data_IF_657951670706
#
_entry.id   IF_657951670706
#
_cell.length_a   1.000
_cell.length_b   1.000
_cell.length_c   1.000
_cell.angle_alpha   90.00
_cell.angle_beta   90.00
_cell.angle_gamma   90.00
#
_symmetry.space_group_name_H-M   'P 1'
#
loop_
_entity.id
_entity.type
_entity.pdbx_description
1 polymer ?
#
# COMPACT_ATOMS: atom_id res chain seq x y z
N UNK A 1 -37.16 -7.63 6.84
CA UNK A 1 -36.39 -8.41 6.12
C UNK A 1 -35.80 -7.81 5.09
N UNK A 2 -34.55 -7.42 4.96
CA UNK A 2 -33.85 -6.95 4.11
C UNK A 2 -33.45 -7.57 2.66
N UNK A 3 -34.15 -7.18 1.57
CA UNK A 3 -33.66 -8.72 0.63
C UNK A 3 -32.41 -8.70 0.15
N UNK A 4 -32.12 -9.84 -0.80
CA UNK A 4 -31.06 -10.22 -1.37
C UNK A 4 -30.55 -9.13 -1.84
N UNK A 5 -31.02 -8.19 -2.85
CA UNK A 5 -30.14 -6.91 -3.55
C UNK A 5 -29.68 -6.18 -2.03
N UNK A 6 -30.51 -5.20 -1.24
CA UNK A 6 -30.15 -4.62 -0.02
C UNK A 6 -29.09 -4.98 0.66
N UNK A 7 -29.14 -6.34 0.81
CA UNK A 7 -27.69 -7.33 1.61
C UNK A 7 -26.53 -7.26 0.89
N UNK A 8 -26.43 -7.47 -1.09
CA UNK A 8 -25.74 -7.30 -1.66
C UNK A 8 -24.90 -6.09 -1.55
N UNK A 9 -26.07 -4.89 -1.88
CA UNK A 9 -25.68 -3.14 -1.47
C UNK A 9 -24.64 -2.96 -0.81
N UNK A 10 -25.35 -3.53 0.20
CA UNK A 10 -24.67 -3.74 1.61
C UNK A 10 -23.42 -3.82 2.03
N UNK A 11 -23.09 -5.37 1.42
CA UNK A 11 -21.75 -6.12 1.14
C UNK A 11 -20.91 -5.14 0.51
N UNK A 12 -21.27 -4.47 -0.78
CA UNK A 12 -20.36 -4.24 -1.76
C UNK A 12 -19.64 -2.75 -0.89
N UNK A 13 -20.79 -1.92 -0.72
CA UNK A 13 -20.37 -0.89 0.46
C UNK A 13 -19.59 -0.82 1.48
N UNK A 14 -19.68 -1.99 2.24
CA UNK A 14 -18.29 -2.44 3.16
C UNK A 14 -16.91 -2.83 2.71
N UNK A 15 -17.13 -3.64 1.31
CA UNK A 15 -16.21 -3.99 1.25
C UNK A 15 -15.45 -2.81 0.28
N UNK A 16 -16.51 -1.76 -0.37
CA UNK A 16 -15.53 -0.72 -0.89
C UNK A 16 -15.08 0.26 0.06
N UNK A 17 -15.76 0.67 0.99
CA UNK A 17 -14.75 1.12 2.57
C UNK A 17 -13.55 0.92 2.84
N UNK A 18 -14.11 -0.75 3.18
CA UNK A 18 -12.69 -1.04 4.03
C UNK A 18 -11.24 -0.74 2.89
N UNK A 19 -11.46 -1.38 1.18
CA UNK A 19 -10.10 -0.87 0.29
C UNK A 19 -9.97 0.39 0.33
N UNK A 20 -10.74 1.38 0.71
CA UNK A 20 -10.45 2.86 1.05
C UNK A 20 -9.44 3.26 2.15
N UNK A 21 -10.09 2.55 2.84
CA UNK A 21 -9.50 2.68 4.08
C UNK A 21 -8.37 1.68 4.05
N UNK A 22 -7.96 0.74 3.86
CA UNK A 22 -7.04 0.11 3.51
C UNK A 22 -5.63 1.09 2.93
N UNK A 23 -6.09 1.11 1.61
CA UNK A 23 -5.64 2.05 0.47
C UNK A 23 -4.80 3.68 0.90
N UNK A 24 -5.37 4.33 1.99
CA UNK A 24 -5.46 5.89 2.75
C UNK A 24 -4.58 5.32 4.07
N UNK A 25 -4.50 4.28 4.88
CA UNK A 25 -3.60 3.72 5.56
C UNK A 25 -2.12 3.05 4.62
N UNK A 26 -2.21 2.58 3.84
CA UNK A 26 -0.94 2.45 3.15
C UNK A 26 -0.14 3.43 2.80
N UNK A 27 -0.82 5.05 2.05
CA UNK A 27 -0.32 6.00 1.43
C UNK A 27 0.51 6.88 2.90
N UNK A 28 -0.66 6.51 3.79
CA UNK A 28 -0.35 7.63 5.50
C UNK A 28 1.24 6.64 5.82
N UNK A 29 1.39 5.39 5.54
CA UNK A 29 2.60 4.88 6.56
C UNK A 29 3.64 4.93 5.17
N UNK A 30 3.68 4.68 4.14
CA UNK A 30 4.27 4.72 3.02
C UNK A 30 4.94 6.68 2.89
N UNK A 31 3.92 7.60 3.05
CA UNK A 31 4.57 9.01 3.35
C UNK A 31 5.76 9.26 4.23
N UNK A 32 4.93 8.45 5.38
CA UNK A 32 6.05 8.42 6.66
C UNK A 32 7.18 7.94 6.59
N UNK A 33 7.63 6.32 6.25
CA UNK A 33 8.71 5.54 6.21
C UNK A 33 9.56 6.35 5.01
N UNK A 34 8.92 6.32 3.51
CA UNK A 34 9.44 6.64 2.70
C UNK A 34 11.05 7.65 3.07
N UNK A 35 12.53 7.42 2.54
CA UNK A 35 13.17 8.11 2.78
C UNK A 35 13.36 9.94 2.46
N UNK A 36 13.71 10.76 3.01
CA UNK A 36 13.53 12.27 1.99
C UNK A 36 15.08 13.06 2.25
N UNK A 37 15.28 12.37 0.65
CA UNK A 37 16.18 13.72 0.34
C UNK A 37 15.44 14.99 -0.24
N UNK A 38 15.16 15.06 -1.46
CA UNK A 38 14.53 16.39 -2.04
C UNK A 38 12.96 16.03 -2.21
N UNK A 39 12.54 15.06 -0.95
CA UNK A 39 11.04 14.82 -1.18
C UNK A 39 10.72 13.82 -2.45
N UNK A 40 11.30 13.97 -3.52
CA UNK A 40 10.82 12.86 -4.65
C UNK A 40 10.53 11.99 -4.42
N UNK A 41 10.50 11.03 -4.18
CA UNK A 41 10.18 9.58 -3.56
C UNK A 41 8.90 9.80 -3.24
N UNK A 42 9.08 10.43 -1.98
CA UNK A 42 7.66 10.62 -1.01
C UNK A 42 6.36 10.87 -2.11
N UNK A 43 6.54 12.23 -2.93
CA UNK A 43 5.79 12.49 -3.37
C UNK A 43 4.80 11.94 -4.70
N UNK A 44 5.61 10.73 -4.93
CA UNK A 44 5.30 10.11 -5.93
C UNK A 44 4.68 8.64 -5.64
N UNK A 45 4.10 8.58 -4.32
CA UNK A 45 3.03 7.59 -4.19
C UNK A 45 1.71 8.30 -4.48
N UNK A 46 1.39 7.82 -5.85
CA UNK A 46 0.03 8.30 -5.97
C UNK A 46 -1.11 7.00 -5.90
N UNK A 47 -2.12 7.03 -5.68
CA UNK A 47 -3.42 6.34 -5.53
C UNK A 47 -4.20 6.65 -6.53
N UNK A 48 -4.16 5.34 -7.44
CA UNK A 48 -5.26 5.80 -8.90
C UNK A 48 -6.27 4.56 -8.63
N UNK A 49 -7.37 4.53 -9.88
CA UNK A 49 -8.72 3.76 -10.06
C UNK A 49 -8.58 3.46 -11.52
N UNK A 50 -8.60 1.66 -11.51
CA UNK A 50 -8.52 1.14 -12.58
C UNK A 50 -7.38 0.78 -13.13
N UNK A 51 -6.54 1.85 -13.24
CA UNK A 51 -4.97 1.82 -13.62
C UNK A 51 -3.94 2.01 -13.07
N UNK A 52 -2.25 1.76 -13.01
CA UNK A 52 -1.86 2.51 -12.11
C UNK A 52 -1.07 3.84 -12.57
N UNK A 53 -0.57 4.76 -11.74
CA UNK A 53 -0.29 6.06 -12.36
C UNK A 53 1.77 5.84 -12.79
N UNK A 54 1.29 5.94 -14.20
CA UNK A 54 2.78 5.64 -15.03
C UNK A 54 3.47 6.83 -15.34
N UNK A 55 3.45 7.92 -14.65
CA UNK A 55 4.14 9.08 -14.99
C UNK A 55 4.47 9.55 -13.41
N UNK A 56 6.01 10.53 -13.29
CA UNK A 56 6.29 11.25 -12.30
C UNK A 56 5.31 12.32 -11.97
N UNK A 57 5.56 12.28 -10.51
CA UNK A 57 4.40 13.73 -9.93
C UNK A 57 5.50 15.02 -10.62
N UNK A 58 4.84 15.85 -11.08
CA UNK A 58 5.60 17.26 -10.63
C UNK A 58 5.80 17.72 -9.25
N UNK A 59 4.27 17.92 -8.81
CA UNK A 59 3.93 18.55 -7.50
C UNK A 59 3.45 17.76 -6.67
N UNK A 60 2.84 17.74 -5.48
CA UNK A 60 2.34 16.71 -4.90
C UNK A 60 0.41 16.69 -4.83
N UNK A 61 0.54 17.71 -5.70
CA UNK A 61 -0.89 17.81 -6.29
C UNK A 61 -1.73 16.67 -6.91
N UNK A 62 -1.45 15.94 -7.88
CA UNK A 62 -1.18 14.41 -8.33
C UNK A 62 -1.68 13.73 -7.19
N UNK A 63 -0.92 13.42 -6.15
CA UNK A 63 -1.13 12.98 -4.85
C UNK A 63 -2.50 13.09 -4.23
N UNK A 64 -2.68 14.57 -4.43
CA UNK A 64 -3.99 14.92 -3.64
C UNK A 64 -5.15 14.65 -4.40
N UNK A 65 -5.15 14.70 -5.84
CA UNK A 65 -6.30 14.29 -6.48
C UNK A 65 -5.98 12.45 -6.36
N UNK A 66 -5.34 11.70 -6.51
CA UNK A 66 -5.03 10.65 -5.85
C UNK A 66 -6.09 10.15 -5.13
N UNK A 67 -5.48 11.15 -3.57
CA UNK A 67 -6.59 10.22 -2.44
C UNK A 67 -7.75 10.98 -2.79
N UNK A 68 -8.31 12.07 -3.68
CA UNK A 68 -9.94 12.35 -3.91
C UNK A 68 -10.37 10.99 -4.73
N UNK A 69 -9.34 10.37 -5.86
CA UNK A 69 -10.12 9.49 -6.76
C UNK A 69 -10.38 8.09 -5.54
N UNK A 70 -9.34 7.75 -4.42
CA UNK A 70 -9.42 7.03 -3.67
C UNK A 70 -10.70 7.34 -2.45
N UNK A 71 -11.00 8.53 -2.07
CA UNK A 71 -12.25 8.32 -1.31
C UNK A 71 -13.46 8.42 -2.11
N UNK A 72 -13.41 8.67 -3.13
CA UNK A 72 -14.50 8.30 -4.04
C UNK A 72 -14.69 6.91 -4.53
N UNK A 73 -13.81 6.43 -4.31
CA UNK A 73 -13.88 4.44 -4.96
C UNK A 73 -14.98 3.82 -4.71
N UNK A 74 -15.08 3.04 -5.62
CA UNK A 74 -16.27 1.62 -5.97
C UNK A 74 -15.60 0.60 -6.62
N UNK A 75 -16.46 -0.73 -6.42
CA UNK A 75 -16.06 -1.99 -6.52
C UNK A 75 -16.30 -1.88 -8.29
N UNK A 76 -16.84 -1.22 -8.70
CA UNK A 76 -16.91 -1.35 -10.71
C UNK A 76 -16.50 0.20 -11.06
N UNK A 77 -15.49 0.71 -10.31
CA UNK A 77 -14.21 1.44 -10.98
C UNK A 77 -13.15 0.10 -11.15
N UNK A 78 -12.99 -0.68 -10.61
CA UNK A 78 -11.88 -1.53 -11.35
C UNK A 78 -11.01 -1.19 -10.06
N UNK A 79 -9.49 -1.87 -9.96
CA UNK A 79 -8.83 -1.92 -9.07
C UNK A 79 -8.13 -0.41 -8.31
N UNK A 80 -8.02 -0.15 -6.96
CA UNK A 80 -7.18 0.84 -6.29
C UNK A 80 -5.99 -0.16 -6.89
N UNK A 81 -5.03 1.15 -7.05
CA UNK A 81 -3.42 1.24 -7.20
C UNK A 81 -3.00 2.40 -6.26
N UNK A 82 -1.93 1.85 -5.71
CA UNK A 82 -0.76 2.63 -4.81
C UNK A 82 0.56 2.48 -5.82
N UNK A 83 0.81 3.59 -6.64
CA UNK A 83 2.04 4.07 -7.98
C UNK A 83 2.92 4.65 -7.01
N UNK A 84 4.24 4.36 -7.29
CA UNK A 84 5.18 4.73 -7.43
C UNK A 84 5.85 4.66 -8.61
N UNK A 85 6.68 5.54 -9.37
CA UNK A 85 6.92 5.50 -10.54
C UNK A 85 8.26 5.93 -10.96
N UNK A 86 9.46 5.70 -9.48
CA UNK A 86 10.45 6.95 -9.40
C UNK A 86 11.39 5.59 -9.66
N UNK A 87 12.71 5.61 -10.45
CA UNK A 87 13.19 4.50 -10.92
C UNK A 87 13.72 3.39 -9.79
N UNK A 88 14.42 4.84 -8.54
CA UNK A 88 15.07 4.11 -7.95
C UNK A 88 14.26 3.87 -6.60
N UNK A 89 12.39 3.69 -6.52
CA UNK A 89 12.25 3.39 -5.42
C UNK A 89 12.45 2.09 -4.93
N UNK A 90 12.61 0.84 -5.54
CA UNK A 90 13.01 -0.72 -5.33
C UNK A 90 14.21 -0.01 -4.70
N UNK A 91 15.32 -0.14 -5.04
CA UNK A 91 16.36 0.20 -4.44
C UNK A 91 16.20 0.73 -3.04
N UNK A 92 15.62 2.07 -2.76
CA UNK A 92 15.25 2.53 -1.36
C UNK A 92 14.70 1.19 -0.47
N UNK A 93 13.96 0.74 -1.09
CA UNK A 93 12.88 0.09 -0.41
C UNK A 93 13.65 -1.37 0.07
N UNK A 94 15.00 -2.03 -0.69
CA UNK A 94 16.47 -2.97 -0.54
C UNK A 94 17.07 -2.46 0.34
N UNK A 95 17.04 -0.84 1.46
CA UNK A 95 17.86 -0.90 2.23
C UNK A 95 19.34 0.50 2.06
N UNK A 96 19.03 0.88 0.65
CA UNK A 96 20.29 1.50 0.59
C UNK A 96 20.37 2.87 0.97
N UNK A 97 19.67 3.19 1.63
CA UNK A 97 18.85 4.52 1.89
C UNK A 97 19.00 4.47 4.11
N UNK A 98 19.76 5.49 4.66
CA UNK A 98 20.17 4.72 5.73
C UNK A 98 18.69 5.35 6.72
N UNK A 99 17.96 6.10 5.86
CA UNK A 99 16.58 7.02 6.57
C UNK A 99 15.55 6.32 7.06
N UNK A 100 15.59 5.07 6.50
CA UNK A 100 14.45 3.89 6.48
C UNK A 100 15.13 2.63 6.17
N UNK A 101 14.65 1.60 6.93
CA UNK A 101 14.66 0.20 7.02
C UNK A 101 14.56 -0.28 5.63
N UNK A 102 15.30 -1.32 5.13
CA UNK A 102 14.94 -1.74 4.13
C UNK A 102 13.56 -2.82 4.21
N UNK A 103 12.58 -2.41 3.61
CA UNK A 103 11.07 -3.35 3.15
C UNK A 103 10.47 -2.57 3.98
N UNK A 104 10.47 -1.17 4.21
CA UNK A 104 9.30 0.00 4.20
C UNK A 104 7.89 -0.23 3.55
N UNK A 105 8.12 -0.37 2.52
CA UNK A 105 7.06 -1.08 1.78
C UNK A 105 5.45 -1.65 1.94
N UNK A 106 6.53 -2.84 2.52
CA UNK A 106 5.62 -3.84 2.95
C UNK A 106 5.52 -3.80 4.74
N UNK A 107 6.60 -3.07 5.04
CA UNK A 107 5.71 -2.79 6.66
C UNK A 107 4.55 -1.56 6.69
N UNK A 108 4.65 -0.81 5.44
CA UNK A 108 3.67 0.04 5.37
C UNK A 108 2.03 -1.02 5.18
N UNK A 109 2.29 -1.90 4.49
CA UNK A 109 0.79 -3.11 4.22
C UNK A 109 0.87 -3.57 5.38
N UNK A 110 1.48 -3.92 6.22
CA UNK A 110 1.22 -4.96 7.53
C UNK A 110 0.79 -4.36 8.15
N UNK A 111 1.18 -2.47 8.51
CA UNK A 111 0.99 -1.54 9.48
C UNK A 111 -0.71 -1.52 9.14
N UNK A 112 -1.10 -1.47 7.92
CA UNK A 112 -2.46 -1.06 7.10
C UNK A 112 -3.53 -2.07 7.84
N UNK A 113 -2.60 -3.30 7.09
CA UNK A 113 -3.40 -4.36 7.75
C UNK A 113 -3.34 -4.73 9.19
N UNK A 114 -2.65 -4.81 9.79
CA UNK A 114 -3.26 -4.52 11.44
C UNK A 114 -4.10 -3.28 11.73
N UNK A 115 -4.37 -2.10 11.51
CA UNK A 115 -5.16 -1.22 11.41
C UNK A 115 -6.68 -1.86 10.93
N UNK A 116 -6.88 -1.93 9.76
CA UNK A 116 -8.04 -2.81 9.15
C UNK A 116 -8.43 -4.19 10.26
N UNK A 117 -7.77 -4.98 10.71
CA UNK A 117 -8.00 -5.99 12.02
C UNK A 117 -8.36 -5.14 13.20
N UNK A 118 -7.66 -4.25 13.67
CA UNK A 118 -8.24 -3.33 14.87
C UNK A 118 -9.47 -2.60 14.58
N UNK A 119 -9.97 -2.15 13.36
CA UNK A 119 -11.08 -1.90 13.06
C UNK A 119 -12.41 -2.63 12.86
N UNK A 120 -11.79 -4.08 12.64
CA UNK A 120 -13.09 -5.07 13.30
C UNK A 120 -13.08 -5.97 11.62
N UNK A 121 -12.39 -5.38 10.80
CA UNK A 121 -12.25 -6.28 9.85
C UNK A 121 -12.06 -7.64 9.99
N UNK A 122 -12.75 -8.60 8.82
CA UNK A 122 -12.29 -10.15 9.19
C UNK A 122 -10.90 -10.31 8.21
N UNK A 123 -10.67 -11.32 8.86
CA UNK A 123 -8.99 -11.69 8.41
C UNK A 123 -9.02 -11.35 7.06
N UNK A 124 -8.20 -10.63 6.48
CA UNK A 124 -7.52 -10.29 4.87
C UNK A 124 -6.29 -11.07 4.83
N UNK A 125 -6.72 -12.34 4.26
CA UNK A 125 -4.95 -13.11 4.26
C UNK A 125 -4.61 -12.92 3.20
N UNK A 126 -2.86 -12.73 3.15
CA UNK A 126 -2.43 -12.15 2.03
C UNK A 126 -0.92 -12.83 2.21
N UNK A 127 -1.13 -13.89 3.03
CA UNK A 127 -0.33 -15.13 3.45
C UNK A 127 0.66 -15.67 1.38
N UNK A 128 -0.20 -15.54 0.77
CA UNK A 128 0.23 -16.56 -0.57
C UNK A 128 0.97 -15.11 -1.18
N UNK A 129 0.35 -14.14 -1.31
CA UNK A 129 0.81 -12.79 -2.15
C UNK A 129 2.28 -12.54 -1.38
N UNK A 130 1.85 -12.58 0.16
CA UNK A 130 3.52 -12.54 0.84
C UNK A 130 4.54 -13.45 0.47
N UNK A 131 4.05 -14.36 0.24
CA UNK A 131 5.56 -15.91 0.22
C UNK A 131 5.76 -16.03 -1.55
N UNK A 132 5.20 -14.93 -2.48
CA UNK A 132 5.89 -14.98 -3.54
C UNK A 132 6.42 -13.83 -4.08
N UNK A 133 6.23 -12.60 -2.95
CA UNK A 133 6.97 -11.42 -2.67
C UNK A 133 7.93 -12.02 -2.03
N UNK A 134 8.23 -12.61 -1.51
CA UNK A 134 9.84 -13.09 -0.65
C UNK A 134 10.22 -13.79 -1.61
N UNK A 135 9.58 -14.59 -2.38
CA UNK A 135 10.45 -15.65 -3.33
C UNK A 135 11.27 -14.56 -4.36
N UNK A 136 10.66 -13.62 -4.84
CA UNK A 136 10.98 -12.48 -6.17
C UNK A 136 11.89 -11.49 -5.64
N UNK A 137 11.84 -11.23 -4.04
CA UNK A 137 12.98 -10.34 -3.52
C UNK A 137 14.01 -11.36 -3.27
N UNK A 138 14.06 -12.60 -2.89
CA UNK A 138 15.00 -13.52 -2.41
C UNK A 138 15.78 -13.63 -3.69
N UNK A 139 15.35 -14.32 -4.97
CA UNK A 139 16.00 -14.30 -6.07
C UNK A 139 16.31 -13.40 -6.75
N UNK A 140 16.02 -12.00 -6.59
CA UNK A 140 16.30 -10.70 -6.68
C UNK A 140 18.09 -9.97 -6.27
N UNK A 141 18.06 -11.15 -5.30
CA UNK A 141 19.40 -10.72 -4.41
C UNK A 141 19.23 -9.77 -3.31
N UNK A 142 18.04 -9.31 -2.62
CA UNK A 142 17.99 -8.31 -2.03
C UNK A 142 17.99 -8.98 -0.67
N UNK A 143 19.42 -9.15 0.07
CA UNK A 143 20.46 -9.48 1.04
C UNK A 143 18.97 -8.79 2.56
N UNK A 144 19.54 -7.30 2.07
CA UNK A 144 18.80 -6.34 3.02
C UNK A 144 17.23 -6.72 3.05
N UNK A 145 16.68 -6.93 2.38
CA UNK A 145 14.70 -7.00 2.27
C UNK A 145 14.33 -8.24 3.44
N UNK A 146 15.21 -9.83 3.02
CA UNK A 146 14.78 -10.93 3.42
C UNK A 146 15.74 -11.00 5.03
N UNK A 147 16.64 -9.89 5.77
CA UNK A 147 17.16 -9.81 6.83
C UNK A 147 16.87 -8.89 7.58
N UNK A 148 15.81 -7.60 7.24
CA UNK A 148 15.11 -7.04 7.84
C UNK A 148 13.91 -6.79 7.91
N UNK A 149 13.42 -7.23 7.21
CA UNK A 149 11.26 -7.10 7.78
C UNK A 149 10.90 -9.00 8.29
N UNK A 150 10.58 -8.22 9.48
CA UNK A 150 9.96 -9.79 9.83
C UNK A 150 7.65 -9.34 10.15
N UNK A 151 7.22 -10.05 9.42
CA UNK A 151 5.87 -9.34 9.20
C UNK A 151 4.91 -9.43 10.20
N UNK A 152 6.05 -9.21 11.63
CA UNK A 152 4.75 -9.18 12.78
C UNK A 152 5.85 -8.61 13.79
N UNK A 153 6.69 -8.17 13.89
CA UNK A 153 7.69 -7.69 14.58
C UNK A 153 8.44 -9.50 15.35
N UNK A 154 9.79 -8.81 14.94
CA UNK A 154 10.70 -9.80 15.74
C UNK A 154 10.28 -9.09 17.35
N UNK A 155 10.18 -10.07 18.20
CA UNK A 155 10.54 -9.97 19.75
C UNK A 155 12.01 -9.09 19.71
N UNK A 156 12.29 -7.78 19.88
CA UNK A 156 12.83 -7.27 20.48
C UNK A 156 12.63 -5.83 21.74
#
# INVERSE_FOLDING_TARGET
MATAAQIGARLRAEAAREIKAIALDIDRELRRATPIDTGHARRNWIPSVGQPHTTEAASDAERVQGIAQALAYSLEAGPLWLSNVVAYINRLNYGHSKQAPAGFIERAVDLALQRAQARGSKHIDVSALRASYQDEVGSRGAENLASAYSPFGGDE
#
